data_IF_460697132420
#
_entry.id   IF_460697132420
#
_cell.length_a   1.000
_cell.length_b   1.000
_cell.length_c   1.000
_cell.angle_alpha   90.00
_cell.angle_beta   90.00
_cell.angle_gamma   90.00
#
_symmetry.space_group_name_H-M   'P 1'
#
loop_
_entity.id
_entity.type
_entity.pdbx_description
1 polymer ?
#
# COMPACT_ATOMS: atom_id res chain seq x y z
N UNK A 1 -11.73 1.91 -8.25
CA UNK A 1 -11.40 3.80 -7.99
C UNK A 1 -10.98 4.44 -6.72
N UNK A 2 -11.94 3.84 -5.49
CA UNK A 2 -11.78 4.19 -4.03
C UNK A 2 -10.18 4.45 -3.34
N UNK A 3 -9.55 3.07 -4.07
CA UNK A 3 -7.94 2.77 -3.39
C UNK A 3 -7.25 3.61 -4.24
N UNK A 4 -7.21 4.00 -5.00
CA UNK A 4 -6.52 4.97 -6.63
C UNK A 4 -6.44 6.59 -5.74
N UNK A 5 -7.75 7.18 -5.78
CA UNK A 5 -7.71 8.01 -4.95
C UNK A 5 -7.68 8.33 -4.23
N UNK A 6 -7.71 7.40 -2.76
CA UNK A 6 -7.11 7.69 -1.25
C UNK A 6 -5.57 7.43 -1.04
N UNK A 7 -4.81 6.96 -2.44
CA UNK A 7 -3.25 7.04 -2.54
C UNK A 7 -3.16 8.27 -2.72
N UNK A 8 -3.72 8.61 -4.05
CA UNK A 8 -3.27 10.20 -4.32
C UNK A 8 -3.82 11.43 -3.70
N UNK A 9 -4.48 11.43 -2.83
CA UNK A 9 -5.08 11.93 -1.71
C UNK A 9 -4.20 12.55 -0.79
N UNK A 10 -3.40 10.69 -0.15
CA UNK A 10 -2.43 10.76 0.75
C UNK A 10 -1.16 11.32 0.93
N UNK A 11 -0.86 11.13 -0.75
CA UNK A 11 0.22 11.24 -1.53
C UNK A 11 0.68 13.09 -1.44
N UNK A 12 -0.63 13.91 -0.91
CA UNK A 12 -0.82 15.10 -2.02
C UNK A 12 -0.35 15.17 -3.58
N UNK A 13 -0.80 14.27 -4.10
CA UNK A 13 -1.15 13.89 -6.10
C UNK A 13 0.26 13.71 -5.98
N UNK A 14 1.58 13.58 -5.39
CA UNK A 14 2.56 12.92 -6.12
C UNK A 14 2.79 11.55 -6.26
N UNK A 15 1.68 10.61 -6.14
CA UNK A 15 1.22 9.41 -6.26
C UNK A 15 0.11 9.23 -7.42
N UNK A 16 0.16 9.00 -8.59
CA UNK A 16 -0.98 8.46 -9.08
C UNK A 16 -1.25 7.13 -9.76
N UNK A 17 -1.91 6.21 -9.58
CA UNK A 17 -1.72 4.69 -10.43
C UNK A 17 -2.63 5.31 -11.72
N UNK A 18 -2.40 3.94 -12.79
CA UNK A 18 -3.40 3.94 -13.85
C UNK A 18 -4.61 3.06 -13.25
N UNK A 19 -5.49 2.88 -13.38
CA UNK A 19 -6.95 2.54 -13.46
C UNK A 19 -6.02 0.08 -13.61
N UNK A 20 -5.44 0.77 -14.73
CA UNK A 20 -4.78 -0.59 -15.26
C UNK A 20 -3.89 -1.48 -14.54
N UNK A 21 -3.18 -0.86 -13.47
CA UNK A 21 -2.16 -0.91 -12.63
C UNK A 21 -2.33 -1.37 -11.34
N UNK A 22 -3.70 -0.85 -11.03
CA UNK A 22 -4.62 -1.32 -9.63
C UNK A 22 -4.74 -3.11 -9.82
N UNK A 23 -5.82 -3.38 -10.66
CA UNK A 23 -6.17 -4.68 -10.50
C UNK A 23 -5.32 -6.07 -10.80
N UNK A 24 -4.44 -5.78 -11.31
CA UNK A 24 -3.15 -7.17 -11.62
C UNK A 24 -2.25 -6.91 -9.67
N UNK A 25 -2.22 -5.49 -9.16
CA UNK A 25 -1.53 -6.27 -7.75
C UNK A 25 -2.81 -6.49 -7.16
N UNK A 26 -3.92 -6.10 -7.18
CA UNK A 26 -4.82 -6.36 -6.26
C UNK A 26 -5.21 -8.20 -5.73
N UNK A 27 -5.30 -8.73 -7.77
CA UNK A 27 -5.39 -9.96 -7.78
C UNK A 27 -3.72 -10.86 -7.45
N UNK A 28 -2.25 -9.80 -7.63
CA UNK A 28 -1.42 -11.27 -6.97
C UNK A 28 -1.59 -10.47 -5.42
N UNK A 29 -1.75 -9.95 -5.16
CA UNK A 29 -1.88 -10.16 -3.20
C UNK A 29 -3.17 -10.84 -2.63
N UNK A 30 -4.26 -10.93 -3.74
CA UNK A 30 -5.44 -11.98 -3.16
C UNK A 30 -5.06 -13.69 -3.62
N UNK A 31 -3.85 -13.55 -4.38
CA UNK A 31 -3.02 -14.51 -4.64
C UNK A 31 -2.42 -15.55 -3.50
N UNK A 32 -1.41 -14.47 -3.34
CA UNK A 32 -0.64 -14.48 -2.16
C UNK A 32 -1.62 -14.62 -0.78
N UNK A 33 -2.60 -14.49 -0.64
CA UNK A 33 -3.67 -14.75 0.68
C UNK A 33 -3.29 -13.43 1.41
N UNK A 34 -2.84 -12.21 1.00
CA UNK A 34 -2.69 -10.95 1.85
C UNK A 34 -4.25 -10.21 1.57
N UNK A 35 -4.83 -10.26 0.75
CA UNK A 35 -5.97 -9.70 0.95
C UNK A 35 -7.37 -10.60 0.65
N UNK A 36 -8.45 -10.49 1.13
CA UNK A 36 -9.45 -11.46 0.81
C UNK A 36 -10.71 -10.26 -0.24
N UNK A 37 -11.03 -11.17 -1.40
CA UNK A 37 -12.06 -10.09 -2.02
C UNK A 37 -13.94 -10.87 -1.61
N UNK A 38 -14.79 -9.65 -1.60
CA UNK A 38 -16.08 -10.20 -1.45
C UNK A 38 -16.70 -9.72 -2.71
N UNK A 39 -17.88 -10.00 -2.93
CA UNK A 39 -19.02 -9.12 -3.79
C UNK A 39 -20.01 -8.64 -2.76
N UNK A 40 -20.55 -7.49 -3.31
CA UNK A 40 -21.33 -6.46 -2.41
C UNK A 40 -22.30 -5.93 -3.85
N UNK A 41 -23.79 -6.21 -3.83
CA UNK A 41 -24.47 -5.67 -4.47
C UNK A 41 -24.62 -4.24 -3.74
N UNK A 42 -24.21 -3.12 -4.52
CA UNK A 42 -24.60 -1.76 -4.07
C UNK A 42 -25.30 -0.94 -5.03
N UNK A 43 -26.72 -0.50 -5.24
CA UNK A 43 -27.13 0.31 -6.30
C UNK A 43 -27.62 -0.37 -7.30
N UNK A 44 -27.99 -1.96 -7.18
CA UNK A 44 -28.11 -2.77 -8.00
C UNK A 44 -26.97 -3.78 -8.95
N UNK A 45 -25.59 -2.84 -8.95
CA UNK A 45 -24.49 -3.66 -10.21
C UNK A 45 -23.64 -4.27 -8.65
N UNK A 46 -23.07 -5.53 -9.09
CA UNK A 46 -22.26 -6.10 -8.12
C UNK A 46 -20.83 -5.24 -8.30
N UNK A 47 -20.30 -5.10 -7.23
CA UNK A 47 -19.11 -4.39 -6.87
C UNK A 47 -18.00 -5.46 -6.31
N UNK A 48 -16.78 -5.64 -6.82
CA UNK A 48 -15.98 -6.32 -5.86
C UNK A 48 -15.60 -5.27 -4.92
N UNK A 49 -14.97 -6.10 -3.80
CA UNK A 49 -14.64 -5.46 -2.49
C UNK A 49 -13.75 -6.28 -2.11
N UNK A 50 -12.24 -5.68 -1.92
CA UNK A 50 -10.92 -6.29 -0.89
C UNK A 50 -10.72 -5.31 0.78
N UNK A 51 -10.66 -6.63 1.25
CA UNK A 51 -10.09 -6.34 2.53
C UNK A 51 -8.99 -7.01 2.73
N UNK A 52 -7.83 -6.38 3.78
CA UNK A 52 -6.76 -7.05 4.21
C UNK A 52 -7.23 -7.82 4.89
N UNK A 53 -5.95 -9.13 5.23
CA UNK A 53 -6.61 -10.74 5.69
C UNK A 53 -5.05 -10.71 6.83
N UNK A 54 -5.45 -11.02 8.03
CA UNK A 54 -4.64 -11.30 9.16
C UNK A 54 -3.29 -11.50 8.43
N UNK A 55 -2.91 -12.15 7.48
CA UNK A 55 -1.91 -12.66 6.95
C UNK A 55 -1.31 -11.48 6.39
N UNK A 56 -2.16 -10.38 5.63
CA UNK A 56 -1.43 -9.38 5.03
C UNK A 56 -1.26 -8.38 6.26
N UNK A 57 -1.94 -8.18 7.24
CA UNK A 57 -1.76 -7.65 8.36
C UNK A 57 -0.31 -7.70 8.56
N UNK A 58 -0.29 -8.89 9.07
CA UNK A 58 1.26 -9.21 10.14
C UNK A 58 2.44 -9.03 8.49
N UNK A 59 2.36 -8.99 7.34
CA UNK A 59 3.26 -9.04 6.80
C UNK A 59 3.19 -7.29 5.96
N UNK A 60 2.28 -6.71 6.38
CA UNK A 60 1.96 -4.96 6.49
C UNK A 60 3.21 -4.49 7.66
N UNK A 61 2.85 -5.02 8.95
CA UNK A 61 3.07 -4.72 10.04
C UNK A 61 4.65 -4.49 9.77
N UNK A 62 5.49 -5.98 9.74
CA UNK A 62 6.70 -6.56 9.40
C UNK A 62 7.82 -5.57 7.93
N UNK A 63 6.93 -5.04 7.19
CA UNK A 63 7.21 -4.68 6.00
C UNK A 63 7.34 -2.87 6.68
N UNK A 64 6.48 -2.71 7.44
CA UNK A 64 6.92 -0.97 7.71
C UNK A 64 7.85 -1.12 8.70
N UNK A 65 7.83 -1.69 9.40
CA UNK A 65 9.09 -1.64 10.62
C UNK A 65 10.51 -1.41 9.79
N UNK A 66 10.52 -2.63 8.63
CA UNK A 66 11.76 -3.05 7.53
C UNK A 66 11.94 -1.34 7.42
N UNK A 67 10.96 -0.91 6.74
CA UNK A 67 10.85 0.68 5.46
C UNK A 67 11.50 1.67 6.74
N UNK A 68 11.01 1.53 8.10
CA UNK A 68 11.47 2.52 9.37
C UNK A 68 12.78 2.58 9.42
N UNK A 69 13.47 1.11 9.55
CA UNK A 69 14.90 0.84 9.86
C UNK A 69 15.39 1.48 8.64
N UNK A 70 15.01 1.44 7.57
CA UNK A 70 15.95 1.85 5.91
C UNK A 70 16.19 3.39 6.26
N UNK A 71 14.90 3.86 6.34
CA UNK A 71 14.50 5.37 6.30
C UNK A 71 15.38 5.77 7.79
N UNK A 72 15.70 5.57 8.69
CA UNK A 72 16.46 5.59 9.92
C UNK A 72 17.69 5.55 9.70
N UNK A 73 18.39 4.61 9.13
CA UNK A 73 19.71 4.23 8.58
C UNK A 73 19.99 5.26 7.24
N UNK A 74 19.21 5.31 6.54
CA UNK A 74 19.74 6.65 5.75
C UNK A 74 19.78 8.10 6.09
N UNK A 75 18.70 8.37 6.91
CA UNK A 75 19.06 9.75 7.64
C UNK A 75 20.36 9.96 8.75
N UNK A 76 20.46 8.81 9.30
CA UNK A 76 21.43 8.54 10.22
C UNK A 76 22.93 8.95 9.32
N UNK A 77 23.01 8.26 8.00
CA UNK A 77 24.05 8.76 6.98
C UNK A 77 24.17 9.97 7.02
N UNK A 78 23.02 10.64 6.32
CA UNK A 78 22.35 12.10 5.74
C UNK A 78 23.19 13.15 6.42
N UNK A 79 22.60 12.74 7.69
CA UNK A 79 23.16 13.71 9.17
C UNK A 79 24.48 13.58 9.32
N UNK A 80 25.24 12.48 9.40
CA UNK A 80 26.71 12.38 9.63
C UNK A 80 27.45 12.63 8.43
N UNK A 81 26.93 12.75 7.12
CA UNK A 81 27.85 13.74 6.09
C UNK A 81 27.26 14.97 5.92
N UNK A 82 26.16 15.56 6.55
CA UNK A 82 26.38 17.35 6.98
C UNK A 82 26.79 18.02 7.97
N UNK A 83 26.78 17.05 9.15
CA UNK A 83 27.62 17.17 10.41
C UNK A 83 29.15 17.30 10.69
N UNK A 84 29.70 16.17 9.70
CA UNK A 84 31.39 16.49 9.53
C UNK A 84 31.95 17.97 8.47
N UNK A 85 32.31 18.95 9.73
CA UNK A 85 33.25 19.72 8.79
C UNK A 85 32.94 20.77 7.80
#
# INVERSE_FOLDING_TARGET
YRIIKTVEELSNGRIKFKVGTLYPVLKKLEKNGLVKSFWSISNGSPRKYYSISEKGDKVLDQMLDIWNEMVSLINDIKDNLMGGG
#
